data_IF_228667157015
#
_entry.id   IF_228667157015
#
_cell.length_a   1.000
_cell.length_b   1.000
_cell.length_c   1.000
_cell.angle_alpha   90.00
_cell.angle_beta   90.00
_cell.angle_gamma   90.00
#
_symmetry.space_group_name_H-M   'P 1'
#
loop_
_entity.id
_entity.type
_entity.pdbx_description
1 polymer ?
#
# COMPACT_ATOMS: atom_id res chain seq x y z
N UNK A 1 10.91 -1.25 -9.66
CA UNK A 1 9.89 -0.77 -8.78
C UNK A 1 10.18 -0.59 -7.45
N UNK A 2 8.60 0.31 -6.89
CA UNK A 2 8.47 0.83 -5.82
C UNK A 2 7.50 -0.26 -4.82
N UNK A 3 7.42 -0.23 -3.67
CA UNK A 3 6.95 -0.84 -2.36
C UNK A 3 6.06 0.64 -1.84
N UNK A 4 5.14 0.84 -1.89
CA UNK A 4 4.26 1.69 -0.79
C UNK A 4 3.66 1.17 0.14
N UNK A 5 3.72 1.44 1.48
CA UNK A 5 3.33 0.44 2.75
C UNK A 5 2.21 1.58 2.96
N UNK A 6 1.17 1.06 3.50
CA UNK A 6 0.35 1.72 4.17
C UNK A 6 -0.46 0.87 5.20
N UNK A 7 -1.08 1.13 6.35
CA UNK A 7 -1.87 0.36 7.47
C UNK A 7 -3.01 0.37 7.34
N UNK A 8 -3.85 -0.64 7.79
CA UNK A 8 -5.51 0.06 8.06
C UNK A 8 -5.92 -0.82 9.14
N UNK A 9 -7.12 -0.35 9.36
CA UNK A 9 -7.14 -0.95 10.73
C UNK A 9 -8.49 -1.91 10.81
N UNK A 10 -8.73 -3.10 9.66
CA UNK A 10 -9.30 -4.05 9.31
C UNK A 10 -9.75 -4.63 8.61
N UNK A 11 -9.69 -6.25 7.98
CA UNK A 11 -9.17 -6.74 6.99
C UNK A 11 -10.50 -6.32 5.77
N UNK A 12 -11.83 -6.18 6.31
CA UNK A 12 -12.69 -5.28 5.19
C UNK A 12 -11.75 -4.23 4.67
N UNK A 13 -11.62 -2.59 5.04
CA UNK A 13 -10.88 -1.82 4.55
C UNK A 13 -9.77 -1.75 3.80
N UNK A 14 -8.94 -3.14 4.52
CA UNK A 14 -7.63 -3.62 3.37
C UNK A 14 -7.96 -4.38 1.71
N UNK A 15 -9.55 -5.34 1.83
CA UNK A 15 -9.63 -5.85 1.08
C UNK A 15 -10.53 -4.98 0.24
N UNK A 16 -10.64 -4.22 0.46
CA UNK A 16 -11.59 -3.15 -0.44
C UNK A 16 -10.60 -2.10 -0.76
N UNK A 17 -9.46 -1.43 -0.14
CA UNK A 17 -8.42 -1.10 -0.65
C UNK A 17 -7.67 -1.64 -1.82
N UNK A 18 -7.46 -2.70 -1.55
CA UNK A 18 -6.59 -3.89 -2.23
C UNK A 18 -7.12 -3.51 -3.78
N UNK A 19 -8.63 -3.99 -3.84
CA UNK A 19 -9.02 -3.94 -4.85
C UNK A 19 -8.91 -3.25 -5.89
N UNK A 20 -9.22 -1.73 -5.22
CA UNK A 20 -9.80 -0.30 -5.90
C UNK A 20 -8.34 -0.41 -6.44
N UNK A 21 -7.35 -0.32 -5.95
CA UNK A 21 -6.16 0.33 -5.82
C UNK A 21 -5.46 -0.23 -7.40
N UNK A 22 -5.73 -1.92 -7.85
CA UNK A 22 -5.60 -2.88 -8.70
C UNK A 22 -6.21 -2.28 -10.25
N UNK A 23 -7.87 -2.57 -9.71
CA UNK A 23 -8.64 -1.97 -10.26
C UNK A 23 -8.21 -0.67 -11.06
N UNK A 24 -7.92 -0.09 -10.54
CA UNK A 24 -7.45 1.81 -10.96
C UNK A 24 -6.24 1.54 -11.66
N UNK A 25 -6.04 0.10 -11.66
CA UNK A 25 -4.11 0.29 -12.82
C UNK A 25 -3.06 0.81 -11.94
N UNK A 26 -3.16 1.49 -9.77
CA UNK A 26 -2.75 2.12 -9.79
C UNK A 26 -1.47 1.25 -8.83
N UNK A 27 -1.41 -0.27 -9.10
CA UNK A 27 -0.43 -1.15 -8.65
C UNK A 27 -0.87 -2.51 -9.27
N UNK A 28 0.24 -3.03 -9.85
CA UNK A 28 -0.04 -4.31 -10.19
C UNK A 28 -0.29 -5.09 -9.37
N UNK A 29 -0.12 -5.08 -7.72
CA UNK A 29 0.03 -5.97 -6.61
C UNK A 29 -0.06 -5.73 -5.62
N UNK A 30 -1.12 -5.80 -4.33
CA UNK A 30 -1.18 -5.26 -3.10
C UNK A 30 -1.53 -6.89 -2.18
N UNK A 31 -0.63 -6.68 -1.47
CA UNK A 31 -0.73 -7.79 -0.43
C UNK A 31 -1.31 -7.30 0.67
N UNK A 32 -1.95 -8.26 1.66
CA UNK A 32 -2.37 -7.68 2.81
C UNK A 32 -1.48 -8.52 4.09
N UNK A 33 -0.97 -8.63 5.10
CA UNK A 33 -0.52 -9.13 6.01
C UNK A 33 -1.23 -9.46 6.94
N UNK A 34 -1.14 -10.32 7.70
CA UNK A 34 -2.14 -11.40 8.39
C UNK A 34 -1.88 -9.73 9.94
N UNK A 35 -3.11 -9.82 10.79
CA UNK A 35 -3.07 -8.79 11.56
C UNK A 35 -2.22 -8.86 12.48
N UNK A 36 -1.85 -7.42 13.17
CA UNK A 36 -0.38 -7.45 13.79
C UNK A 36 -0.79 -6.46 14.78
N UNK A 37 -0.09 -6.20 15.28
CA UNK A 37 -0.24 -4.92 16.47
C UNK A 37 0.97 -3.83 16.26
N UNK A 38 0.47 -2.81 16.28
CA UNK A 38 1.21 -1.74 16.44
C UNK A 38 1.06 -0.84 17.32
N UNK A 39 2.32 -0.30 18.02
CA UNK A 39 2.45 0.20 18.99
C UNK A 39 3.04 1.92 18.09
N UNK A 40 2.33 2.86 18.55
CA UNK A 40 2.80 3.97 18.13
C UNK A 40 2.79 5.42 19.20
N UNK A 41 2.98 6.32 18.94
CA UNK A 41 2.72 7.62 19.79
C UNK A 41 1.51 8.34 19.12
N UNK A 42 0.32 8.92 19.37
CA UNK A 42 -0.38 9.93 18.78
C UNK A 42 -1.04 10.80 19.81
N UNK A 43 -0.98 12.02 19.92
CA UNK A 43 -1.49 13.24 20.79
C UNK A 43 -0.51 13.04 22.17
N UNK A 44 0.50 12.70 22.40
CA UNK A 44 1.38 12.76 23.36
C UNK A 44 1.36 11.39 24.31
N UNK A 45 0.51 10.43 23.30
CA UNK A 45 0.80 9.38 24.21
C UNK A 45 0.63 8.32 23.20
N UNK A 46 0.72 7.11 24.12
CA UNK A 46 1.51 5.26 23.01
C UNK A 46 0.32 4.94 22.97
N UNK A 47 -0.10 4.68 22.01
CA UNK A 47 -1.06 3.99 21.67
C UNK A 47 -0.89 2.37 20.98
N UNK A 48 -1.58 1.39 21.04
CA UNK A 48 -1.67 0.02 20.82
C UNK A 48 -2.87 -0.30 20.18
N UNK A 49 -2.69 -0.20 18.77
CA UNK A 49 -4.11 -0.86 17.90
C UNK A 49 -3.45 -1.72 16.86
N UNK A 50 -4.32 -2.80 16.90
CA UNK A 50 -4.39 -3.63 15.59
C UNK A 50 -4.57 -3.04 14.16
N UNK A 51 -3.71 -3.44 13.17
CA UNK A 51 -3.65 -2.94 11.64
C UNK A 51 -3.28 -4.15 10.60
N UNK A 52 -3.60 -4.46 9.58
CA UNK A 52 -2.81 -4.47 8.52
C UNK A 52 -2.25 -3.81 7.58
N UNK A 53 -1.22 -4.60 7.32
CA UNK A 53 0.35 -3.96 6.52
C UNK A 53 -0.10 -4.21 5.41
N UNK A 54 -0.65 -3.22 4.34
CA UNK A 54 -0.44 -3.52 2.79
C UNK A 54 0.70 -3.22 1.54
N UNK A 55 1.71 -4.36 1.66
CA UNK A 55 2.51 -3.54 0.39
C UNK A 55 1.81 -3.44 -0.87
N UNK A 56 2.21 -2.46 -1.40
CA UNK A 56 1.73 -2.12 -2.77
C UNK A 56 2.66 -2.29 -3.76
N UNK A 57 2.79 -2.97 -4.61
CA UNK A 57 3.84 -3.17 -5.71
C UNK A 57 3.49 -2.11 -7.00
N UNK A 58 4.20 -1.41 -6.92
CA UNK A 58 3.98 -0.24 -8.42
C UNK A 58 5.02 0.38 -9.02
N UNK A 59 5.27 1.23 -9.97
CA UNK A 59 6.49 1.87 -10.70
C UNK A 59 6.53 2.99 -9.65
N UNK A 60 7.83 3.20 -9.16
CA UNK A 60 8.22 4.87 -9.06
C UNK A 60 7.07 5.95 -9.23
N UNK A 61 6.62 6.23 -10.94
CA UNK A 61 6.37 7.06 -11.57
C UNK A 61 4.72 7.17 -10.71
N UNK A 62 4.36 6.13 -10.25
CA UNK A 62 3.04 6.29 -9.85
C UNK A 62 2.16 6.49 -8.27
N UNK A 63 3.54 7.17 -7.82
CA UNK A 63 3.62 7.29 -5.99
C UNK A 63 2.43 8.17 -5.66
N UNK A 64 2.71 9.68 -6.36
CA UNK A 64 1.70 10.77 -5.86
C UNK A 64 0.52 10.44 -6.30
N UNK A 65 -0.16 9.56 -7.32
CA UNK A 65 -1.45 8.87 -8.01
C UNK A 65 -2.26 8.16 -6.26
N UNK A 66 -1.14 7.06 -5.94
CA UNK A 66 -1.52 5.94 -5.25
C UNK A 66 -1.42 6.51 -3.55
N UNK A 67 -0.92 7.57 -3.70
CA UNK A 67 -0.89 8.21 -1.93
C UNK A 67 -2.28 9.53 -2.27
N UNK A 68 -2.33 9.71 -2.90
CA UNK A 68 -3.85 10.77 -3.54
C UNK A 68 -4.62 9.71 -3.01
N UNK A 69 -4.92 8.35 -3.67
CA UNK A 69 -6.02 7.53 -4.17
C UNK A 69 -6.28 6.99 -2.27
N UNK A 70 -5.09 6.36 -1.92
CA UNK A 70 -4.67 5.84 -0.25
C UNK A 70 -5.57 7.20 0.27
N UNK A 71 -5.64 8.16 0.60
CA UNK A 71 -5.41 9.47 1.31
C UNK A 71 -7.15 9.44 1.02
N UNK A 72 -7.53 9.70 0.08
CA UNK A 72 -9.07 10.21 -0.09
C UNK A 72 -10.09 9.00 -0.03
N UNK A 73 -9.47 7.53 0.22
CA UNK A 73 -10.17 6.40 0.39
C UNK A 73 -10.05 5.45 1.48
N UNK A 74 -9.27 6.23 2.65
CA UNK A 74 -8.61 5.51 4.04
C UNK A 74 -9.50 6.31 4.74
N UNK A 75 -10.02 5.73 5.80
CA UNK A 75 -10.61 5.76 7.60
C UNK A 75 -9.70 6.38 8.30
N UNK A 76 -8.72 6.64 8.20
CA UNK A 76 -7.79 7.59 9.40
C UNK A 76 -7.43 8.58 8.12
N UNK A 77 -7.58 9.99 9.15
CA UNK A 77 -7.29 10.96 8.74
C UNK A 77 -5.46 11.53 8.16
N UNK A 78 -5.04 10.54 9.08
CA UNK A 78 -3.70 10.96 8.60
C UNK A 78 -2.92 9.50 8.18
N UNK A 79 -3.15 8.67 7.38
CA UNK A 79 -2.39 7.56 7.35
C UNK A 79 -1.03 7.10 6.65
N UNK A 80 -0.81 5.84 7.08
CA UNK A 80 0.48 5.63 6.79
C UNK A 80 0.73 5.56 5.66
N UNK A 81 1.79 6.08 4.73
CA UNK A 81 1.94 6.31 3.35
C UNK A 81 3.30 6.36 2.89
N UNK A 82 4.15 5.14 2.67
CA UNK A 82 5.80 5.13 2.51
C UNK A 82 6.12 4.50 1.92
N UNK A 83 6.76 5.07 1.13
CA UNK A 83 7.39 4.80 -0.29
C UNK A 83 9.04 3.79 -0.48
N UNK A 84 8.77 2.94 -0.57
CA UNK A 84 10.57 2.12 -0.31
C UNK A 84 10.85 1.57 -1.51
N UNK A 85 12.03 2.11 -2.27
CA UNK A 85 12.69 1.67 -3.50
C UNK A 85 13.28 0.30 -3.16
N UNK A 86 13.35 -0.29 -4.32
CA UNK A 86 13.67 -1.92 -4.48
C UNK A 86 14.80 -1.66 -5.23
N UNK A 87 16.09 -2.25 -4.41
CA UNK A 87 17.06 -1.76 -4.49
C UNK A 87 17.36 -2.81 -5.69
N UNK A 88 17.16 -4.25 -6.02
CA UNK A 88 16.76 -5.27 -6.52
C UNK A 88 15.44 -6.22 -6.76
N UNK A 89 15.12 -6.60 -8.15
CA UNK A 89 14.14 -7.47 -8.39
C UNK A 89 14.11 -8.41 -9.38
N UNK A 90 13.92 -9.81 -9.31
CA UNK A 90 14.05 -10.72 -9.75
C UNK A 90 13.59 -10.30 -11.45
N UNK A 91 14.34 -10.38 -12.52
CA UNK A 91 14.05 -9.97 -14.04
C UNK A 91 12.78 -10.81 -14.40
N UNK A 92 11.83 -11.53 -14.36
CA UNK A 92 10.79 -12.05 -14.51
C UNK A 92 9.99 -11.37 -13.88
N UNK A 93 10.25 -11.26 -12.77
CA UNK A 93 9.17 -10.44 -11.31
C UNK A 93 9.05 -9.15 -11.83
N UNK A 94 9.68 -8.21 -12.09
CA UNK A 94 10.04 -6.76 -12.63
C UNK A 94 9.17 -6.54 -13.95
N UNK A 95 9.93 -7.85 -14.94
CA UNK A 95 9.05 -8.20 -16.34
C UNK A 95 7.14 -8.16 -16.57
N UNK A 96 7.00 -8.85 -15.20
CA UNK A 96 5.43 -9.19 -15.75
C UNK A 96 5.25 -7.75 -14.44
N UNK A 97 5.46 -7.26 -13.58
CA UNK A 97 5.18 -5.85 -13.12
C UNK A 97 4.76 -4.71 -13.70
N UNK A 98 5.63 -4.88 -14.86
CA UNK A 98 6.07 -3.93 -15.86
C UNK A 98 4.72 -4.32 -17.30
N UNK A 99 4.78 -5.14 -17.30
CA UNK A 99 3.41 -5.55 -18.05
C UNK A 99 2.24 -4.95 -17.74
N UNK A 100 2.22 -5.75 -16.36
CA UNK A 100 1.17 -5.11 -15.68
C UNK A 100 0.34 -3.84 -15.88
N UNK A 101 1.27 -2.98 -15.33
CA UNK A 101 1.19 -1.61 -15.27
C UNK A 101 1.08 -0.95 -16.42
N UNK A 102 1.70 -1.04 -17.93
CA UNK A 102 1.56 -0.77 -18.61
C UNK A 102 0.36 -1.18 -19.65
N UNK A 103 -0.70 -2.32 -19.05
CA UNK A 103 -1.62 -2.95 -19.94
C UNK A 103 -2.71 -1.74 -20.15
N UNK A 104 -3.55 -1.59 -20.96
CA UNK A 104 -4.43 -0.57 -20.81
C UNK A 104 -5.81 -1.26 -21.21
#
# INVERSE_FOLDING_TARGET
MQIVLTTVPNAEEAESLANAIVENKLAACVQILPRMTSVYVWEGKVQTENEHLMPIKTLPEKYVEVAEFITANHSYTTPEIVAVESSEVAEPYRKWLSDVMNEI
#
